data_IF_112199178185
#
_entry.id   IF_112199178185
#
_cell.length_a   1.000
_cell.length_b   1.000
_cell.length_c   1.000
_cell.angle_alpha   90.00
_cell.angle_beta   90.00
_cell.angle_gamma   90.00
#
_symmetry.space_group_name_H-M   'P 1'
#
loop_
_entity.id
_entity.type
_entity.pdbx_description
1 polymer ?
#
# COMPACT_ATOMS: atom_id res chain seq x y z
N UNK A 1 -13.90 8.59 -7.62
CA UNK A 1 -12.97 7.75 -7.40
C UNK A 1 -13.39 6.91 -6.79
N UNK A 2 -13.35 5.15 -6.82
CA UNK A 2 -13.64 4.03 -5.64
C UNK A 2 -13.02 4.50 -4.25
N UNK A 3 -13.74 4.00 -2.71
CA UNK A 3 -13.62 4.71 -1.97
C UNK A 3 -12.18 3.67 -1.17
N UNK A 4 -11.52 3.61 -0.46
CA UNK A 4 -10.48 2.69 0.17
C UNK A 4 -11.11 1.51 0.13
N UNK A 5 -12.28 1.42 1.26
CA UNK A 5 -13.12 0.24 1.00
C UNK A 5 -13.34 -0.53 0.37
N UNK A 6 -13.32 0.06 -0.81
CA UNK A 6 -13.85 -0.85 -1.87
C UNK A 6 -12.66 -0.87 -2.88
N UNK A 7 -11.55 -0.32 -2.91
CA UNK A 7 -10.25 -1.07 -2.95
C UNK A 7 -9.94 -2.14 -2.37
N UNK A 8 -10.20 -2.00 -1.50
CA UNK A 8 -9.74 -3.05 0.07
C UNK A 8 -10.57 -4.50 -0.72
N UNK A 9 -11.76 -4.12 -1.31
CA UNK A 9 -12.57 -5.16 -1.03
C UNK A 9 -12.75 -6.13 -2.55
N UNK A 10 -11.97 -5.58 -3.31
CA UNK A 10 -11.67 -5.68 -4.70
C UNK A 10 -10.29 -6.61 -4.97
N UNK A 11 -9.34 -6.37 -3.94
CA UNK A 11 -8.20 -6.52 -3.66
C UNK A 11 -8.20 -8.19 -2.91
N UNK A 12 -9.00 -8.07 -2.02
CA UNK A 12 -9.50 -9.56 -1.55
C UNK A 12 -9.72 -10.43 -2.79
N UNK A 13 -10.94 -10.23 -3.26
CA UNK A 13 -11.45 -10.74 -4.38
C UNK A 13 -11.17 -11.28 -5.63
N UNK A 14 -9.80 -10.05 -5.98
CA UNK A 14 -8.97 -11.16 -6.46
C UNK A 14 -7.75 -11.88 -6.35
N UNK A 15 -7.70 -11.64 -4.77
CA UNK A 15 -6.70 -12.86 -4.22
C UNK A 15 -7.04 -13.67 -4.24
N UNK A 16 -8.19 -14.16 -3.72
CA UNK A 16 -9.30 -15.64 -3.63
C UNK A 16 -9.19 -15.87 -5.18
N UNK A 17 -9.39 -14.85 -6.40
CA UNK A 17 -9.84 -15.71 -7.78
C UNK A 17 -8.28 -16.08 -7.83
N UNK A 18 -7.28 -15.34 -7.37
CA UNK A 18 -5.29 -16.17 -7.84
C UNK A 18 -5.31 -17.14 -6.93
N UNK A 19 -5.99 -17.71 -6.07
CA UNK A 19 -5.82 -18.77 -5.59
C UNK A 19 -6.78 -19.89 -6.28
N UNK A 20 -7.77 -19.77 -6.77
CA UNK A 20 -8.69 -20.67 -6.99
C UNK A 20 -7.71 -21.13 -8.33
N UNK A 21 -7.64 -20.27 -9.40
CA UNK A 21 -6.66 -19.95 -10.53
C UNK A 21 -5.30 -21.08 -10.07
N UNK A 22 -4.91 -20.82 -9.10
CA UNK A 22 -3.34 -21.46 -8.60
C UNK A 22 -3.98 -23.11 -8.45
N UNK A 23 -5.27 -23.72 -7.90
CA UNK A 23 -5.38 -24.91 -6.98
C UNK A 23 -6.24 -25.06 -8.61
N UNK A 24 -6.50 -24.28 -9.61
CA UNK A 24 -6.82 -25.35 -11.09
C UNK A 24 -6.04 -25.91 -11.87
N UNK A 25 -4.87 -24.79 -11.83
CA UNK A 25 -3.52 -24.73 -12.47
C UNK A 25 -2.56 -26.32 -12.23
N UNK A 26 -2.57 -26.52 -10.60
CA UNK A 26 -1.92 -27.54 -9.77
C UNK A 26 -2.78 -29.04 -10.22
N UNK A 27 -4.40 -28.94 -10.73
CA UNK A 27 -4.99 -30.16 -10.69
C UNK A 27 -5.08 -30.46 -12.24
N UNK A 28 -4.77 -29.39 -12.86
CA UNK A 28 -4.50 -29.95 -14.59
C UNK A 28 -3.17 -30.31 -14.82
N UNK A 29 -2.39 -30.12 -14.24
CA UNK A 29 -0.61 -30.14 -13.87
C UNK A 29 -0.77 -31.46 -13.47
N UNK A 30 -1.95 -32.17 -12.37
CA UNK A 30 -1.61 -33.38 -12.39
C UNK A 30 -2.53 -34.27 -13.10
N UNK A 31 -3.03 -33.99 -13.81
CA UNK A 31 -3.78 -34.48 -14.87
C UNK A 31 -3.17 -34.58 -15.99
N UNK A 32 -2.64 -33.56 -16.47
CA UNK A 32 -1.73 -33.95 -17.48
C UNK A 32 -0.78 -35.22 -17.08
N UNK A 33 -0.26 -35.49 -16.07
CA UNK A 33 0.73 -35.95 -15.34
C UNK A 33 0.32 -37.81 -15.20
N UNK A 34 -1.11 -37.82 -15.09
CA UNK A 34 -2.05 -39.17 -14.21
C UNK A 34 -2.46 -39.72 -15.62
N UNK A 35 -2.81 -38.89 -16.51
CA UNK A 35 -3.36 -39.94 -17.67
C UNK A 35 -2.47 -39.55 -19.07
N UNK A 36 -1.86 -38.65 -19.91
CA UNK A 36 -1.50 -38.34 -21.05
C UNK A 36 -0.13 -38.61 -21.23
N UNK A 37 0.73 -37.98 -20.31
CA UNK A 37 2.31 -37.89 -20.93
C UNK A 37 2.57 -39.87 -21.21
N UNK A 38 2.36 -40.39 -20.10
CA UNK A 38 2.55 -42.02 -19.78
C UNK A 38 1.88 -43.00 -20.27
N UNK A 39 0.85 -42.42 -20.85
CA UNK A 39 -0.46 -43.46 -22.08
C UNK A 39 0.33 -43.09 -23.12
N UNK A 40 0.75 -41.54 -23.87
CA UNK A 40 0.88 -41.37 -25.33
C UNK A 40 2.06 -42.42 -25.35
N UNK A 41 3.17 -42.06 -24.59
CA UNK A 41 4.51 -42.77 -24.21
C UNK A 41 4.59 -44.36 -24.93
N UNK A 42 3.80 -45.02 -23.69
CA UNK A 42 3.23 -46.36 -24.27
C UNK A 42 2.57 -46.88 -25.49
N UNK A 43 1.62 -45.78 -25.60
CA UNK A 43 0.83 -46.68 -26.99
C UNK A 43 1.95 -46.18 -28.15
N UNK A 44 3.01 -45.31 -28.36
CA UNK A 44 3.94 -44.93 -29.20
C UNK A 44 4.85 -46.15 -29.53
N UNK A 45 5.39 -46.77 -28.15
CA UNK A 45 5.94 -47.94 -27.89
C UNK A 45 5.41 -49.11 -28.83
N UNK A 46 4.00 -49.30 -27.79
CA UNK A 46 3.10 -50.73 -28.94
C UNK A 46 3.27 -50.04 -29.49
N UNK A 47 3.25 -48.94 -30.70
CA UNK A 47 3.03 -49.05 -32.30
C UNK A 47 4.39 -49.16 -32.84
N UNK A 48 5.07 -49.13 -32.32
CA UNK A 48 6.78 -49.11 -32.94
C UNK A 48 6.89 -50.23 -33.12
N UNK A 49 6.80 -51.51 -31.95
CA UNK A 49 6.54 -52.65 -31.68
C UNK A 49 5.53 -53.40 -33.04
N UNK A 50 4.37 -53.17 -32.94
CA UNK A 50 3.68 -53.72 -33.65
C UNK A 50 3.82 -53.27 -35.41
N UNK A 51 4.47 -52.14 -35.41
CA UNK A 51 4.95 -51.65 -36.73
C UNK A 51 6.21 -52.78 -37.32
N UNK A 52 6.85 -52.96 -36.58
CA UNK A 52 8.17 -54.14 -36.90
C UNK A 52 7.57 -55.53 -37.17
N UNK A 53 6.79 -55.63 -35.92
CA UNK A 53 6.24 -57.07 -36.27
C UNK A 53 5.85 -57.68 -37.65
N UNK A 54 4.77 -56.12 -38.14
CA UNK A 54 4.13 -55.70 -39.26
C UNK A 54 5.23 -56.61 -40.64
N UNK A 55 6.51 -55.50 -40.59
CA UNK A 55 7.41 -55.99 -41.32
C UNK A 55 8.23 -56.94 -41.57
N UNK A 56 8.06 -57.69 -40.37
CA UNK A 56 8.37 -58.97 -40.35
C UNK A 56 7.84 -60.09 -41.03
N UNK A 57 5.91 -60.36 -40.99
CA UNK A 57 5.47 -60.16 -41.54
C UNK A 57 5.56 -60.22 -42.86
N UNK A 58 6.07 -58.96 -43.54
CA UNK A 58 6.21 -58.89 -45.04
C UNK A 58 7.19 -59.59 -45.38
N UNK A 59 8.50 -59.65 -44.91
CA UNK A 59 9.59 -60.02 -45.12
C UNK A 59 9.29 -61.63 -45.27
N UNK A 60 8.58 -62.72 -44.42
CA UNK A 60 8.10 -63.66 -44.33
C UNK A 60 7.37 -64.12 -45.84
N UNK A 61 6.29 -63.21 -46.09
CA UNK A 61 5.25 -63.22 -47.30
C UNK A 61 6.28 -63.47 -48.63
N UNK A 62 7.48 -62.06 -48.50
CA UNK A 62 8.62 -62.25 -49.54
C UNK A 62 9.43 -63.72 -49.85
N UNK A 63 9.38 -64.25 -48.63
CA UNK A 63 10.18 -65.70 -48.50
C UNK A 63 8.95 -66.82 -48.91
N UNK A 64 8.12 -66.62 -49.30
CA UNK A 64 6.69 -67.61 -49.77
C UNK A 64 6.05 -67.79 -47.99
N UNK A 65 6.45 -67.77 -47.00
CA UNK A 65 5.64 -68.11 -46.18
C UNK A 65 4.41 -66.90 -45.44
N UNK A 66 3.49 -66.96 -46.40
CA UNK A 66 2.54 -66.69 -45.95
C UNK A 66 1.31 -66.89 -45.10
N UNK A 67 1.08 -65.74 -44.27
CA UNK A 67 -0.20 -66.01 -43.10
C UNK A 67 -1.06 -64.59 -42.97
N UNK A 68 -1.45 -64.62 -44.53
CA UNK A 68 -2.75 -63.81 -44.23
C UNK A 68 -3.63 -63.66 -43.27
N UNK A 69 -4.05 -64.37 -42.34
CA UNK A 69 -4.19 -64.28 -40.76
C UNK A 69 -3.54 -63.04 -39.61
N UNK A 70 -2.81 -63.44 -39.46
CA UNK A 70 -1.25 -62.80 -38.73
C UNK A 70 -1.19 -61.64 -38.95
N UNK A 71 -0.98 -61.58 -40.44
CA UNK A 71 -1.06 -59.94 -41.44
C UNK A 71 -2.06 -59.32 -40.60
N UNK A 72 -3.42 -59.18 -40.87
CA UNK A 72 -4.50 -58.73 -40.65
C UNK A 72 -4.65 -58.41 -39.41
N UNK A 73 -4.78 -59.28 -37.98
CA UNK A 73 -4.61 -59.11 -36.57
C UNK A 73 -3.69 -58.01 -36.68
N UNK A 74 -2.39 -58.04 -37.34
CA UNK A 74 -1.17 -56.62 -36.63
C UNK A 74 -1.93 -55.96 -37.43
N UNK A 75 -2.58 -55.70 -38.76
CA UNK A 75 -2.69 -54.29 -39.23
C UNK A 75 -4.39 -53.58 -38.45
N UNK A 76 -5.11 -54.72 -38.12
CA UNK A 76 -6.22 -54.33 -36.90
C UNK A 76 -5.81 -53.83 -35.84
N UNK A 77 -4.54 -54.36 -35.12
CA UNK A 77 -4.28 -53.92 -33.52
C UNK A 77 -3.08 -52.48 -33.95
N UNK A 78 -2.60 -52.51 -35.24
CA UNK A 78 -1.96 -50.88 -35.70
C UNK A 78 -3.03 -49.88 -35.89
N UNK A 79 -4.04 -50.20 -36.58
CA UNK A 79 -5.21 -49.46 -36.77
C UNK A 79 -5.77 -48.50 -35.28
N UNK A 80 -6.32 -49.62 -34.11
CA UNK A 80 -6.33 -49.13 -33.08
C UNK A 80 -5.91 -48.53 -32.29
N UNK A 81 -4.40 -49.07 -31.93
CA UNK A 81 -3.29 -48.31 -31.74
C UNK A 81 -3.29 -46.83 -31.96
N UNK A 82 -2.86 -45.95 -33.59
CA UNK A 82 -3.29 -45.07 -34.38
C UNK A 82 -4.27 -44.45 -33.53
N UNK A 83 -5.93 -44.81 -33.73
CA UNK A 83 -6.90 -44.18 -33.16
C UNK A 83 -6.75 -43.87 -31.93
N UNK A 84 -6.02 -44.78 -30.76
CA UNK A 84 -5.87 -44.65 -29.25
C UNK A 84 -4.98 -43.25 -29.20
N UNK A 85 -3.78 -43.32 -30.19
CA UNK A 85 -3.01 -42.29 -30.00
C UNK A 85 -3.87 -40.81 -30.33
N UNK A 86 -4.27 -41.26 -31.19
CA UNK A 86 -4.98 -39.87 -31.84
C UNK A 86 -5.67 -39.16 -30.43
N UNK A 87 -6.51 -39.85 -29.97
CA UNK A 87 -7.34 -39.65 -29.22
C UNK A 87 -6.63 -39.47 -27.40
N UNK A 88 -5.61 -40.13 -27.26
CA UNK A 88 -4.61 -39.29 -25.93
C UNK A 88 -3.90 -38.43 -26.18
N UNK A 89 -3.47 -37.64 -27.68
CA UNK A 89 -2.75 -36.96 -28.09
C UNK A 89 -3.31 -35.37 -27.74
N UNK A 90 -5.28 -35.36 -28.12
CA UNK A 90 -6.02 -34.65 -28.43
C UNK A 90 -5.92 -34.34 -26.99
N UNK A 91 -6.55 -35.14 -26.22
CA UNK A 91 -6.65 -34.95 -24.75
C UNK A 91 -5.55 -34.22 -24.10
N UNK A 92 -4.30 -34.41 -23.88
CA UNK A 92 -3.44 -34.00 -23.89
C UNK A 92 -2.73 -32.22 -24.45
N UNK A 93 -3.38 -31.86 -25.70
CA UNK A 93 -3.17 -30.98 -25.84
C UNK A 93 -4.28 -30.18 -25.63
N UNK A 94 -5.48 -30.39 -25.35
CA UNK A 94 -6.88 -29.49 -24.62
C UNK A 94 -6.08 -29.41 -23.13
N UNK A 95 -5.32 -30.35 -22.37
CA UNK A 95 -4.88 -29.88 -20.90
C UNK A 95 -4.29 -28.91 -21.02
N UNK A 96 -3.17 -29.16 -22.07
CA UNK A 96 -1.98 -27.80 -21.77
C UNK A 96 -2.21 -26.93 -22.62
N UNK A 97 -3.51 -26.45 -23.25
CA UNK A 97 -4.45 -25.21 -23.89
C UNK A 97 -5.55 -24.49 -22.84
N UNK A 98 -5.87 -25.95 -21.89
CA UNK A 98 -6.02 -25.33 -20.35
C UNK A 98 -5.10 -24.51 -19.66
N UNK A 99 -4.15 -25.53 -19.58
CA UNK A 99 -3.63 -24.70 -18.42
C UNK A 99 -2.35 -23.26 -18.84
N UNK A 100 -2.40 -23.02 -20.04
CA UNK A 100 -1.57 -22.23 -20.44
C UNK A 100 -2.75 -20.85 -20.58
N UNK A 101 -4.21 -21.17 -20.65
CA UNK A 101 -4.79 -20.02 -20.41
C UNK A 101 -5.38 -19.83 -18.91
N UNK A 102 -4.78 -20.57 -18.09
CA UNK A 102 -5.13 -20.25 -16.61
C UNK A 102 -4.16 -19.61 -16.34
N UNK A 103 -2.84 -20.07 -16.81
CA UNK A 103 -1.30 -19.12 -16.67
C UNK A 103 -1.36 -17.61 -17.04
N UNK A 104 -2.02 -17.60 -18.10
CA UNK A 104 -2.59 -16.48 -18.92
C UNK A 104 -3.50 -15.21 -18.21
N UNK A 105 -4.53 -16.13 -17.30
CA UNK A 105 -5.55 -15.48 -16.48
C UNK A 105 -4.83 -15.30 -15.18
N UNK A 106 -3.74 -15.84 -14.71
CA UNK A 106 -2.89 -15.62 -13.21
C UNK A 106 -2.04 -14.54 -13.86
N UNK A 107 -1.88 -13.98 -14.09
CA UNK A 107 -0.60 -12.93 -14.66
C UNK A 107 -1.81 -11.57 -15.11
N UNK A 108 -2.96 -11.62 -15.60
CA UNK A 108 -3.79 -10.77 -15.42
C UNK A 108 -4.07 -10.23 -13.98
N UNK A 109 -4.82 -11.12 -13.61
CA UNK A 109 -5.13 -11.44 -12.08
C UNK A 109 -4.33 -10.49 -11.14
N UNK A 110 -2.75 -11.13 -11.83
CA UNK A 110 -1.86 -10.76 -10.41
C UNK A 110 -1.17 -8.90 -10.71
N UNK A 111 -1.54 -8.73 -12.00
CA UNK A 111 -1.92 -7.48 -12.53
C UNK A 111 -2.86 -6.36 -12.26
N UNK A 112 -3.82 -6.86 -11.92
CA UNK A 112 -4.87 -6.37 -11.67
C UNK A 112 -4.54 -5.67 -9.87
N UNK A 113 -4.64 -6.84 -9.14
CA UNK A 113 -3.92 -6.56 -7.97
C UNK A 113 -2.93 -5.29 -7.81
N UNK A 114 -1.73 -5.67 -8.70
CA UNK A 114 -0.58 -4.63 -8.10
C UNK A 114 -1.15 -2.94 -8.30
N UNK A 115 -2.21 -3.28 -9.62
CA UNK A 115 -2.34 -1.57 -9.96
C UNK A 115 -3.75 -1.32 -9.21
N UNK A 116 -4.00 -1.94 -8.17
CA UNK A 116 -5.14 -1.31 -7.27
C UNK A 116 -4.24 -1.47 -6.11
N UNK A 117 -3.38 -1.88 -5.63
CA UNK A 117 -2.41 -1.65 -4.52
C UNK A 117 -1.97 -0.67 -4.64
N UNK A 118 -1.36 -0.43 -5.81
CA UNK A 118 -0.79 1.35 -6.38
C UNK A 118 -2.11 2.32 -5.93
N UNK A 119 -3.16 2.02 -6.53
CA UNK A 119 -4.48 3.03 -6.44
C UNK A 119 -4.73 3.39 -4.99
N UNK A 120 -4.84 2.25 -4.52
CA UNK A 120 -4.57 2.40 -2.24
C UNK A 120 -3.96 3.17 -2.11
N UNK A 121 -2.13 3.08 -2.17
CA UNK A 121 -1.30 3.13 -2.26
C UNK A 121 -1.39 4.81 -2.14
N UNK A 122 -1.70 5.76 -3.42
CA UNK A 122 -2.10 6.79 -3.92
C UNK A 122 -3.16 7.65 -2.94
N UNK A 123 -3.84 6.64 -3.28
CA UNK A 123 -5.10 7.72 -1.69
C UNK A 123 -5.09 7.48 -0.53
N UNK A 124 -4.12 6.89 -0.13
CA UNK A 124 -3.37 6.86 1.60
C UNK A 124 -2.60 8.15 1.58
N UNK A 125 -1.54 8.21 0.50
CA UNK A 125 -0.51 9.37 0.55
C UNK A 125 -1.27 10.56 0.25
N UNK A 126 -2.19 10.96 -0.63
CA UNK A 126 -3.45 12.05 -0.84
C UNK A 126 -4.10 12.51 0.32
N UNK A 127 -4.52 11.43 1.22
CA UNK A 127 -5.22 11.70 2.99
C UNK A 127 -4.16 11.83 3.86
N UNK A 128 -2.81 11.53 3.86
CA UNK A 128 -2.07 12.25 4.45
C UNK A 128 -1.80 13.61 4.31
N UNK A 129 -1.30 13.64 3.01
CA UNK A 129 -1.17 15.39 2.52
C UNK A 129 -2.44 16.25 2.91
N UNK A 130 -3.24 15.51 2.90
CA UNK A 130 -4.98 16.89 3.37
C UNK A 130 -4.65 16.97 5.06
N UNK A 131 -4.29 16.05 5.54
CA UNK A 131 -4.28 15.95 7.10
C UNK A 131 -3.16 16.69 7.31
N UNK A 132 -2.13 16.36 6.89
CA UNK A 132 -0.79 17.45 7.20
C UNK A 132 -0.82 19.14 7.20
N UNK A 133 -2.13 19.17 5.85
CA UNK A 133 -2.10 20.64 5.53
C UNK A 133 -3.21 21.08 6.62
N UNK A 134 -4.36 20.84 6.83
CA UNK A 134 -5.48 20.73 8.29
C UNK A 134 -3.96 20.71 9.50
N UNK A 135 -3.43 20.03 9.95
CA UNK A 135 -2.26 20.52 10.66
C UNK A 135 -1.58 21.89 10.73
N UNK A 136 -1.36 22.21 9.84
CA UNK A 136 0.11 23.55 9.35
C UNK A 136 -0.99 24.73 9.70
N UNK A 137 -2.71 24.74 9.11
CA UNK A 137 -3.63 25.44 9.37
C UNK A 137 -3.56 25.88 11.06
N UNK A 138 -4.09 24.79 11.70
CA UNK A 138 -4.33 24.60 13.19
C UNK A 138 -2.76 25.16 13.88
N UNK A 139 -1.96 24.58 13.50
CA UNK A 139 -0.56 25.30 14.38
C UNK A 139 -0.74 26.98 13.79
N UNK A 140 -0.96 26.95 12.27
CA UNK A 140 -0.79 28.80 12.44
C UNK A 140 -1.49 29.71 13.05
N UNK A 141 -2.84 29.12 13.46
CA UNK A 141 -4.24 29.73 14.03
C UNK A 141 -4.00 29.92 15.56
N UNK A 142 -3.07 28.71 16.19
CA UNK A 142 -2.30 28.93 17.35
C UNK A 142 -1.24 30.24 17.87
N UNK A 143 -0.57 29.95 16.89
CA UNK A 143 0.74 30.45 16.33
C UNK A 143 0.15 32.84 16.44
N UNK A 144 -0.93 32.24 15.59
CA UNK A 144 -1.43 33.74 15.56
C UNK A 144 -1.93 34.29 17.30
N UNK A 145 -2.96 33.64 17.80
CA UNK A 145 -3.56 33.60 19.07
C UNK A 145 -2.57 33.88 20.35
N UNK A 146 -1.65 33.24 20.17
CA UNK A 146 -0.47 33.37 20.96
C UNK A 146 0.26 35.13 20.69
N UNK A 147 0.35 35.15 19.50
CA UNK A 147 0.88 36.64 19.64
C UNK A 147 -0.28 38.03 19.64
N UNK A 148 -1.19 37.26 19.40
CA UNK A 148 -2.41 38.32 20.22
C UNK A 148 -2.68 38.36 21.68
N UNK A 149 -2.22 37.05 22.49
CA UNK A 149 -2.10 37.27 23.67
C UNK A 149 -0.75 37.88 23.99
N UNK A 150 -0.12 38.00 23.73
CA UNK A 150 1.40 38.62 23.79
C UNK A 150 0.98 40.24 23.68
N UNK A 151 0.70 40.24 22.88
CA UNK A 151 0.44 41.87 22.66
C UNK A 151 -0.22 42.63 23.26
N UNK A 152 -1.60 41.74 23.70
CA UNK A 152 -2.23 42.22 25.28
C UNK A 152 -1.60 42.59 26.70
N UNK A 153 -0.85 41.31 26.66
CA UNK A 153 -0.33 41.39 27.95
C UNK A 153 0.94 42.49 27.56
N UNK A 154 1.56 42.95 26.60
CA UNK A 154 2.28 44.28 26.22
C UNK A 154 1.85 45.32 26.73
N UNK A 155 0.39 45.34 25.98
CA UNK A 155 -0.45 46.69 26.60
C UNK A 155 -0.87 46.80 27.64
N UNK A 156 -0.86 45.82 28.44
CA UNK A 156 -1.35 46.04 29.85
C UNK A 156 -0.53 46.16 30.82
N UNK A 157 0.95 46.01 30.76
CA UNK A 157 2.10 46.10 31.12
C UNK A 157 2.51 47.85 31.26
N UNK A 158 2.32 48.43 29.79
CA UNK A 158 1.87 49.64 29.47
C UNK A 158 1.26 50.45 30.39
N UNK A 159 0.06 50.14 30.41
CA UNK A 159 -1.07 51.02 30.98
C UNK A 159 -0.45 50.74 32.54
N UNK A 160 -0.24 49.64 32.76
CA UNK A 160 0.37 49.67 34.54
C UNK A 160 1.05 50.59 34.84
N UNK A 161 2.45 50.52 33.60
CA UNK A 161 3.16 51.26 33.78
C UNK A 161 3.32 53.09 34.05
N UNK A 162 1.76 53.57 33.03
CA UNK A 162 1.48 54.56 33.01
C UNK A 162 0.66 55.19 34.22
N UNK A 163 -0.42 53.78 34.68
CA UNK A 163 -1.21 54.25 35.31
C UNK A 163 -0.21 54.27 36.95
N UNK A 164 0.76 53.62 37.29
CA UNK A 164 2.15 53.85 38.25
C UNK A 164 2.61 55.61 38.35
N UNK A 165 2.48 55.48 37.04
CA UNK A 165 3.71 57.03 36.86
C UNK A 165 2.92 57.98 37.36
N UNK A 166 1.81 57.74 37.10
CA UNK A 166 0.58 58.73 37.48
C UNK A 166 0.58 59.32 38.46
N UNK A 167 -0.14 57.63 39.15
CA UNK A 167 -0.66 57.90 40.83
C UNK A 167 1.14 58.41 41.71
N UNK A 168 1.96 57.95 41.58
CA UNK A 168 3.08 58.51 41.97
C UNK A 168 3.40 59.87 41.52
N UNK A 169 3.31 60.12 40.26
CA UNK A 169 3.36 61.99 40.38
C UNK A 169 2.32 62.91 41.22
N UNK A 170 1.16 62.39 41.10
CA UNK A 170 0.79 63.05 42.05
C UNK A 170 0.60 62.95 43.77
N UNK A 171 1.38 62.06 43.99
CA UNK A 171 1.39 61.91 45.40
C UNK A 171 2.75 62.67 46.01
N UNK A 172 3.92 63.13 44.88
CA UNK A 172 4.69 64.04 44.83
C UNK A 172 4.58 65.13 44.95
N UNK A 173 3.57 65.30 43.69
CA UNK A 173 3.39 67.07 44.25
C UNK A 173 2.37 67.18 45.39
N UNK A 174 1.66 66.50 46.12
CA UNK A 174 1.17 66.63 47.26
C UNK A 174 2.06 66.86 48.36
N UNK A 175 2.77 65.75 48.61
CA UNK A 175 4.09 66.16 49.48
C UNK A 175 4.85 67.53 49.16
N UNK A 176 4.43 68.03 48.39
CA UNK A 176 5.25 69.17 47.95
C UNK A 176 6.42 69.47 47.09
N UNK A 177 6.27 68.48 46.27
CA UNK A 177 7.51 68.46 45.04
C UNK A 177 6.52 68.70 44.01
N UNK A 178 6.70 70.15 43.50
CA UNK A 178 5.72 70.59 42.59
C UNK A 178 6.18 69.90 40.99
N UNK A 179 7.12 69.56 40.54
CA UNK A 179 7.95 69.25 39.37
C UNK A 179 7.17 67.21 39.36
N UNK A 180 7.04 66.75 40.22
CA UNK A 180 6.50 65.69 40.54
C UNK A 180 7.68 64.34 40.54
N UNK A 181 7.37 63.90 39.48
CA UNK A 181 8.50 62.46 39.78
C UNK A 181 10.15 62.53 38.54
N UNK A 182 10.62 62.70 39.38
CA UNK A 182 12.38 63.45 38.50
C UNK A 182 12.68 62.19 37.21
N UNK A 183 12.39 61.38 37.01
CA UNK A 183 12.45 60.19 36.31
C UNK A 183 13.94 59.62 36.81
N UNK A 184 14.22 59.66 38.00
CA UNK A 184 15.53 58.97 38.59
C UNK A 184 15.39 57.76 38.83
N UNK A 185 16.74 56.83 39.06
CA UNK A 185 16.68 55.62 38.88
C UNK A 185 15.56 55.02 40.59
N UNK A 186 15.51 55.60 41.34
CA UNK A 186 14.27 55.35 42.36
C UNK A 186 12.98 55.53 41.88
N UNK A 187 12.79 56.64 41.23
CA UNK A 187 11.61 57.02 40.85
C UNK A 187 11.24 55.54 39.93
N UNK A 188 12.16 55.05 38.91
CA UNK A 188 12.05 54.23 38.09
C UNK A 188 11.42 52.86 39.06
N UNK A 189 12.15 52.55 40.03
CA UNK A 189 12.05 51.54 40.72
C UNK A 189 10.22 51.82 41.63
N UNK A 190 9.88 52.59 41.94
CA UNK A 190 8.91 52.89 42.65
C UNK A 190 8.17 52.74 41.81
N UNK A 191 7.90 53.20 40.82
CA UNK A 191 7.11 53.17 39.07
C UNK A 191 6.99 51.11 38.92
N UNK A 192 7.74 50.99 39.18
CA UNK A 192 7.73 49.22 38.71
C UNK A 192 7.03 48.84 39.37
N UNK A 193 7.48 48.81 41.08
CA UNK A 193 7.11 47.61 42.10
C UNK A 193 5.54 48.07 42.32
N UNK A 194 5.35 49.63 42.14
CA UNK A 194 3.39 49.94 41.81
C UNK A 194 2.99 48.70 40.70
N UNK A 195 3.83 49.21 39.78
CA UNK A 195 2.91 48.54 38.46
C UNK A 195 2.90 46.78 38.35
N UNK A 196 3.94 46.29 39.07
CA UNK A 196 4.55 45.04 38.83
C UNK A 196 3.94 44.34 37.63
N UNK A 197 4.62 44.93 36.53
CA UNK A 197 4.30 44.17 35.33
C UNK A 197 5.18 42.82 35.35
N UNK A 198 4.74 42.29 33.99
CA UNK A 198 5.23 41.04 33.87
C UNK A 198 6.37 40.81 33.07
N UNK A 199 7.43 40.04 33.23
CA UNK A 199 8.45 40.01 32.69
C UNK A 199 8.19 39.11 30.91
N UNK A 200 8.07 40.25 30.14
CA UNK A 200 8.28 39.82 29.00
C UNK A 200 8.98 38.97 28.26
N UNK A 201 10.11 38.44 28.76
CA UNK A 201 10.98 37.50 28.61
C UNK A 201 10.72 36.07 28.84
N UNK A 202 10.31 35.94 30.07
CA UNK A 202 9.60 35.00 30.75
C UNK A 202 8.10 34.24 30.05
N UNK A 203 7.48 35.62 29.62
CA UNK A 203 6.26 35.06 28.62
C UNK A 203 6.87 35.08 27.27
N UNK A 204 8.07 35.44 26.77
CA UNK A 204 8.37 34.90 25.59
C UNK A 204 8.54 33.24 25.36
N UNK A 205 9.45 32.98 26.10
CA UNK A 205 9.67 31.96 26.30
C UNK A 205 9.01 30.93 26.95
N UNK A 206 7.69 31.13 27.50
CA UNK A 206 6.91 29.93 27.89
C UNK A 206 5.88 30.09 26.62
N UNK A 207 5.94 30.97 25.30
CA UNK A 207 5.05 30.99 24.83
C UNK A 207 5.95 29.64 23.36
N UNK A 208 7.07 30.36 23.33
CA UNK A 208 7.99 29.53 22.57
C UNK A 208 8.45 27.34 23.17
N UNK A 209 8.07 27.42 24.24
CA UNK A 209 8.16 26.28 25.05
C UNK A 209 6.83 25.58 24.60
N UNK A 210 5.27 26.25 24.31
CA UNK A 210 4.35 26.04 24.37
C UNK A 210 4.45 25.47 22.79
N UNK A 211 4.31 26.25 22.05
CA UNK A 211 4.52 25.98 20.78
C UNK A 211 5.29 25.12 20.14
N UNK A 212 6.49 24.44 20.50
CA UNK A 212 7.43 23.56 20.52
C UNK A 212 7.05 22.09 21.18
N UNK A 213 6.00 21.96 22.17
CA UNK A 213 5.67 20.90 22.67
C UNK A 213 4.25 20.47 21.89
N UNK A 214 3.09 22.00 21.34
CA UNK A 214 2.07 21.85 20.39
C UNK A 214 3.05 20.61 19.21
N UNK A 215 3.80 21.40 18.84
CA UNK A 215 4.36 21.00 17.43
C UNK A 215 5.08 19.45 17.68
N UNK A 216 5.83 19.44 18.96
CA UNK A 216 5.89 18.06 19.11
C UNK A 216 4.89 17.05 19.24
N UNK A 217 4.50 17.00 19.79
CA UNK A 217 2.91 16.34 20.55
C UNK A 217 2.09 15.95 19.49
N UNK A 218 2.39 16.06 18.51
CA UNK A 218 1.37 16.53 16.82
C UNK A 218 1.95 15.98 15.79
N UNK A 219 3.78 15.86 15.86
CA UNK A 219 4.33 14.70 15.19
C UNK A 219 4.53 13.29 16.03
N UNK A 220 4.10 12.87 17.68
CA UNK A 220 4.49 11.67 18.18
C UNK A 220 2.96 10.93 18.15
N UNK A 221 2.07 11.52 17.44
CA UNK A 221 0.62 10.92 17.03
C UNK A 221 0.78 9.70 15.99
N UNK A 222 1.88 9.49 15.61
CA UNK A 222 2.26 8.83 14.03
C UNK A 222 2.91 7.49 14.66
#
# INVERSE_FOLDING_TARGET
MPTQQELIQSINQLQSRIQTIKEQIAETDQQIKNSSINNVDKIETELAELKNSYYEVQVQELLGEYDARKKREIEEKIAAAEKHLKTESGVLQNLLGIRHALERELKTSQSRVDQQQIALEKLEFENLKLDRQRLVEEIQQFSQQLVNLFNRVVGYNEASIQSATRILDREYQLKGYPNGLKGNGTDREQVRQLAQPLDLNVVKSVMAETLSEIASSRLAVR
#
